data_IF_142428723071
#
_entry.id   IF_142428723071
#
_cell.length_a   1.000
_cell.length_b   1.000
_cell.length_c   1.000
_cell.angle_alpha   90.00
_cell.angle_beta   90.00
_cell.angle_gamma   90.00
#
_symmetry.space_group_name_H-M   'P 1'
#
loop_
_entity.id
_entity.type
_entity.pdbx_description
1 polymer ?
#
# COMPACT_ATOMS: atom_id res chain seq x y z
N UNK A 1 -15.13 7.29 0.87
CA UNK A 1 -14.44 5.63 0.66
C UNK A 1 -13.55 6.05 2.48
N UNK A 2 -11.86 6.39 2.46
CA UNK A 2 -11.32 6.50 3.11
C UNK A 2 -11.58 6.58 4.75
N UNK A 3 -12.35 7.84 4.46
CA UNK A 3 -12.82 8.65 6.06
C UNK A 3 -13.92 7.72 6.53
N UNK A 4 -14.97 7.48 5.28
CA UNK A 4 -16.13 6.61 5.84
C UNK A 4 -16.32 5.12 6.11
N UNK A 5 -15.46 4.38 6.15
CA UNK A 5 -14.70 3.02 6.55
C UNK A 5 -13.60 2.95 7.65
N UNK A 6 -12.79 4.17 8.00
CA UNK A 6 -12.30 4.69 9.01
C UNK A 6 -10.88 3.98 8.59
N UNK A 7 -10.59 3.64 7.67
CA UNK A 7 -9.09 3.57 7.10
C UNK A 7 -8.30 4.19 7.29
N UNK A 8 -7.05 3.70 8.48
CA UNK A 8 -6.03 4.54 9.11
C UNK A 8 -5.14 4.05 8.36
N UNK A 9 -4.68 3.51 7.78
CA UNK A 9 -3.70 2.92 6.41
C UNK A 9 -4.26 3.16 4.83
N UNK A 10 -3.49 3.49 3.89
CA UNK A 10 -3.08 3.24 2.86
C UNK A 10 -2.01 2.70 2.09
N UNK A 11 -1.69 1.47 1.51
CA UNK A 11 -1.52 0.67 0.83
C UNK A 11 -1.11 1.06 -0.22
N UNK A 12 0.11 1.87 -0.96
CA UNK A 12 0.13 1.84 -2.73
C UNK A 12 1.29 1.24 -3.48
N UNK A 13 1.17 0.02 -4.06
CA UNK A 13 1.57 -0.36 -4.84
C UNK A 13 2.37 -0.52 -6.15
N UNK A 14 1.92 1.04 -6.17
CA UNK A 14 2.43 1.13 -7.83
C UNK A 14 3.25 2.67 -7.49
N UNK A 15 4.06 3.12 -8.85
CA UNK A 15 4.15 4.50 -9.03
C UNK A 15 3.15 5.10 -9.79
N UNK A 16 3.16 6.87 -9.75
CA UNK A 16 2.38 7.43 -10.28
C UNK A 16 2.71 7.15 -12.08
N UNK A 17 3.38 7.10 -12.42
CA UNK A 17 4.24 6.61 -14.18
C UNK A 17 4.77 5.70 -13.79
N UNK A 18 4.51 4.98 -15.10
CA UNK A 18 5.54 3.78 -15.49
C UNK A 18 5.77 3.61 -16.78
N UNK A 19 7.00 3.92 -17.33
CA UNK A 19 7.14 3.74 -18.79
C UNK A 19 6.46 4.69 -19.44
N UNK A 20 6.01 5.91 -18.93
CA UNK A 20 5.72 6.93 -19.66
C UNK A 20 4.27 6.75 -19.81
N UNK A 21 3.40 6.02 -18.82
CA UNK A 21 2.01 5.41 -19.05
C UNK A 21 1.60 6.14 -17.40
N UNK A 22 0.43 7.11 -16.88
CA UNK A 22 0.32 7.06 -15.92
C UNK A 22 -0.76 5.78 -15.48
N UNK A 23 -0.30 5.72 -14.22
CA UNK A 23 -0.88 4.53 -13.14
C UNK A 23 -1.86 4.83 -12.34
N UNK A 24 -1.39 5.84 -11.46
CA UNK A 24 -1.79 6.17 -10.23
C UNK A 24 -1.74 8.20 -10.37
N UNK A 25 -2.83 8.67 -9.84
CA UNK A 25 -3.14 10.53 -9.92
C UNK A 25 -2.65 10.28 -8.78
N UNK A 26 -1.89 11.34 -8.32
CA UNK A 26 -1.49 11.95 -6.53
C UNK A 26 -3.01 12.47 -6.63
N UNK A 27 -3.16 11.60 -5.31
CA UNK A 27 -4.36 12.11 -4.46
C UNK A 27 -3.84 12.25 -3.11
N UNK A 28 -2.74 13.33 -2.85
CA UNK A 28 -1.65 13.63 -1.62
C UNK A 28 -1.34 14.71 -1.74
N UNK A 29 -1.33 15.61 -0.70
CA UNK A 29 -0.52 16.81 -0.62
C UNK A 29 0.85 16.39 -1.07
N UNK A 30 1.65 17.67 -1.69
CA UNK A 30 2.87 17.42 -2.11
C UNK A 30 3.94 18.28 -1.48
N UNK A 31 3.52 19.24 -0.58
CA UNK A 31 4.06 19.99 0.43
C UNK A 31 3.69 19.92 1.51
N UNK A 32 4.06 19.98 2.78
CA UNK A 32 3.46 20.17 4.45
C UNK A 32 3.07 21.81 4.71
N UNK A 33 2.91 22.31 3.68
CA UNK A 33 1.78 23.28 4.51
C UNK A 33 1.03 23.96 2.85
N UNK A 34 1.11 23.15 2.38
CA UNK A 34 0.06 23.14 0.65
C UNK A 34 -0.75 21.81 1.18
N UNK A 35 -2.31 21.92 1.84
CA UNK A 35 -3.21 21.06 1.78
C UNK A 35 -3.69 21.12 -0.01
N UNK A 36 -3.81 20.08 -0.05
CA UNK A 36 -5.18 19.34 -1.67
C UNK A 36 -6.11 19.40 -0.67
N UNK A 37 -7.48 20.63 -1.61
CA UNK A 37 -8.41 20.51 -1.43
C UNK A 37 -9.74 19.69 -2.28
N UNK A 38 -10.14 18.89 -2.29
CA UNK A 38 -10.81 18.19 -2.82
C UNK A 38 -12.50 18.64 -2.85
N UNK A 39 -12.58 20.01 -2.47
CA UNK A 39 -14.21 20.82 -2.30
C UNK A 39 -14.92 19.91 -0.86
N UNK A 40 -14.58 18.97 -1.13
CA UNK A 40 -15.26 18.49 0.35
C UNK A 40 -14.29 17.76 1.64
N UNK A 41 -13.37 17.56 1.35
CA UNK A 41 -12.14 17.67 1.99
C UNK A 41 -10.79 18.25 1.80
N UNK A 42 -9.98 18.54 2.97
CA UNK A 42 -8.79 18.95 3.31
C UNK A 42 -8.22 17.83 3.73
N UNK A 43 -7.22 17.90 2.81
CA UNK A 43 -5.79 16.44 2.89
C UNK A 43 -4.70 17.43 3.39
N UNK A 44 -4.59 17.16 4.67
CA UNK A 44 -2.75 17.79 5.11
C UNK A 44 -1.99 17.00 5.16
N UNK A 45 -0.49 17.02 4.95
CA UNK A 45 0.74 16.66 4.79
C UNK A 45 1.30 16.78 6.22
N UNK A 46 1.41 15.95 7.34
CA UNK A 46 2.02 16.14 8.96
C UNK A 46 3.37 16.29 8.36
N UNK A 47 3.80 14.93 7.99
CA UNK A 47 5.26 14.10 7.45
C UNK A 47 5.33 13.05 6.42
N UNK A 48 6.91 13.11 6.10
CA UNK A 48 7.22 12.76 4.88
C UNK A 48 8.23 12.27 5.05
N UNK A 49 8.23 11.21 4.80
CA UNK A 49 9.81 9.98 5.19
C UNK A 49 10.57 9.30 3.60
N UNK A 50 11.11 9.11 3.15
CA UNK A 50 11.98 8.49 1.84
C UNK A 50 12.98 7.54 2.38
N UNK A 51 12.48 6.09 2.52
CA UNK A 51 13.15 5.24 2.56
C UNK A 51 13.35 4.37 1.22
N UNK A 52 14.60 3.74 0.86
CA UNK A 52 15.06 3.08 -0.27
C UNK A 52 14.37 2.78 -1.10
N UNK A 53 13.00 1.66 -0.44
CA UNK A 53 12.12 0.86 -1.13
C UNK A 53 10.78 1.47 -0.74
N UNK A 54 10.43 2.15 0.10
CA UNK A 54 8.81 2.89 0.35
C UNK A 54 8.79 3.97 0.93
N UNK A 55 7.94 4.80 0.55
CA UNK A 55 7.74 6.45 0.94
C UNK A 55 6.45 6.18 2.34
N UNK A 56 6.79 6.52 3.09
CA UNK A 56 5.71 7.40 4.10
C UNK A 56 5.26 8.51 4.28
N UNK A 57 4.23 8.87 3.89
CA UNK A 57 3.15 10.07 4.51
C UNK A 57 2.28 9.82 5.92
N UNK A 58 2.60 10.42 6.57
CA UNK A 58 1.61 10.40 7.47
C UNK A 58 1.07 11.87 7.41
N UNK A 59 -0.89 11.72 7.26
CA UNK A 59 -1.73 12.71 7.90
C UNK A 59 -2.44 11.95 9.01
N UNK A 60 -3.75 11.84 8.90
CA UNK A 60 -4.80 11.21 9.61
C UNK A 60 -5.05 9.82 9.12
N UNK A 61 -3.78 9.52 8.05
CA UNK A 61 -3.50 8.07 7.55
C UNK A 61 -2.65 7.92 7.15
N UNK A 62 -1.88 6.86 7.48
CA UNK A 62 -0.63 6.54 6.82
C UNK A 62 -0.77 6.14 5.62
N UNK A 63 -0.13 6.71 5.05
CA UNK A 63 -0.02 6.42 3.51
C UNK A 63 0.93 5.82 3.09
N UNK A 64 1.73 4.66 3.18
CA UNK A 64 2.68 3.35 2.89
C UNK A 64 3.27 3.56 1.23
N UNK A 65 3.81 3.71 0.31
CA UNK A 65 4.10 3.58 -1.10
C UNK A 65 4.86 2.54 -1.37
N UNK A 66 5.20 1.68 -1.69
CA UNK A 66 5.90 0.56 -2.47
C UNK A 66 6.70 1.40 -3.47
N UNK A 67 7.93 1.56 -3.40
CA UNK A 67 8.61 2.01 -4.42
C UNK A 67 9.21 1.42 -5.58
N UNK A 68 9.86 0.35 -5.11
CA UNK A 68 10.53 -0.94 -6.20
C UNK A 68 9.56 -2.01 -6.55
N UNK A 69 8.54 -2.15 -7.37
CA UNK A 69 7.50 -3.03 -7.54
C UNK A 69 7.33 -2.67 -9.43
N UNK A 70 8.05 -2.88 -10.61
CA UNK A 70 7.85 -3.22 -11.61
C UNK A 70 6.99 -3.62 -12.40
N UNK A 71 6.24 -2.66 -13.21
CA UNK A 71 5.00 -3.20 -14.15
C UNK A 71 5.35 -4.51 -14.56
N UNK A 72 4.31 -5.25 -14.63
CA UNK A 72 4.24 -6.97 -14.52
C UNK A 72 5.42 -7.68 -14.40
N UNK A 73 6.12 -7.20 -13.39
CA UNK A 73 7.61 -7.88 -13.01
C UNK A 73 6.72 -8.26 -10.96
N UNK A 74 8.14 -9.01 -10.59
CA UNK A 74 7.61 -9.23 -9.04
C UNK A 74 9.15 -7.99 -8.63
N UNK A 75 8.66 -7.58 -6.90
CA UNK A 75 9.96 -6.87 -6.42
C UNK A 75 10.96 -7.36 -6.58
N UNK A 76 11.83 -6.62 -7.07
CA UNK A 76 13.44 -6.82 -7.12
C UNK A 76 13.87 -7.03 -5.85
N UNK A 77 14.05 -7.33 -4.78
CA UNK A 77 14.04 -7.88 -3.34
C UNK A 77 12.51 -8.23 -2.59
N UNK A 78 12.80 -9.65 -2.52
CA UNK A 78 11.38 -10.59 -1.56
C UNK A 78 11.52 -9.91 -0.17
N UNK A 79 12.53 -9.38 0.21
CA UNK A 79 13.01 -9.15 1.85
C UNK A 79 12.18 -7.82 2.24
N UNK A 80 12.01 -6.97 1.32
CA UNK A 80 11.84 -5.39 0.94
C UNK A 80 10.27 -5.41 1.26
N UNK A 81 9.36 -6.47 0.50
CA UNK A 81 8.15 -6.67 0.32
C UNK A 81 7.87 -7.29 1.83
N UNK A 82 8.99 -7.87 2.29
CA UNK A 82 8.41 -8.65 3.88
C UNK A 82 8.81 -7.20 4.76
N UNK A 83 9.72 -6.50 4.90
CA UNK A 83 9.57 -5.78 6.00
C UNK A 83 8.47 -4.53 5.37
N UNK A 84 8.18 -4.43 4.35
CA UNK A 84 7.08 -3.29 3.88
C UNK A 84 5.53 -3.79 5.03
N UNK A 85 5.65 -5.24 4.76
CA UNK A 85 4.32 -5.99 5.31
C UNK A 85 4.45 -6.05 6.68
N UNK A 86 5.51 -6.36 7.09
CA UNK A 86 5.67 -5.72 9.01
C UNK A 86 5.45 -4.28 9.02
N UNK A 87 5.86 -3.83 8.49
CA UNK A 87 6.06 -1.96 9.01
C UNK A 87 4.30 -1.69 8.82
N UNK A 88 3.62 -2.24 7.86
CA UNK A 88 2.53 -1.79 7.60
C UNK A 88 1.78 -2.57 8.65
N UNK A 89 1.56 -4.20 9.20
CA UNK A 89 1.10 -4.75 10.27
C UNK A 89 1.44 -3.55 11.80
N UNK A 90 2.24 -3.13 11.72
CA UNK A 90 2.77 -2.08 12.86
C UNK A 90 2.22 -0.71 12.87
N UNK A 91 2.20 -0.41 11.75
CA UNK A 91 1.25 0.99 12.04
C UNK A 91 -0.63 0.81 11.66
N UNK A 92 -0.94 -0.30 11.23
CA UNK A 92 -2.37 -0.32 10.62
C UNK A 92 -2.87 -0.53 12.59
N UNK A 93 -3.81 0.16 13.19
CA UNK A 93 -4.48 -0.02 14.11
C UNK A 93 -6.21 -0.09 14.43
N UNK A 94 -6.75 0.80 12.98
CA UNK A 94 -8.30 0.43 12.99
C UNK A 94 -8.99 0.34 11.33
N UNK A 95 -9.76 0.18 11.51
CA UNK A 95 -10.44 -0.08 10.15
C UNK A 95 -10.05 -1.21 8.92
N UNK A 96 -10.37 -1.24 7.95
CA UNK A 96 -9.50 -1.99 7.09
C UNK A 96 -8.25 -1.06 6.29
N UNK A 97 -7.44 -1.78 6.11
CA UNK A 97 -6.28 -1.57 5.23
C UNK A 97 -6.69 -1.14 3.44
N UNK A 98 -6.41 0.20 3.32
CA UNK A 98 -6.81 0.58 1.98
C UNK A 98 -5.61 -0.41 0.59
N UNK A 99 -5.52 -1.50 0.17
CA UNK A 99 -4.60 -1.65 -0.71
C UNK A 99 -4.71 -1.26 -2.16
N UNK A 100 -3.82 -0.68 -2.29
CA UNK A 100 -4.43 -0.29 -3.99
C UNK A 100 -2.73 -0.47 -4.92
N UNK A 101 -3.11 -0.70 -6.29
CA UNK A 101 -1.81 -0.54 -7.20
C UNK A 101 -2.47 0.11 -8.54
N UNK A 102 -2.30 0.11 -9.58
CA UNK A 102 -3.04 0.99 -11.16
C UNK A 102 -4.37 0.26 -10.97
N UNK A 103 -4.66 -1.33 -11.53
CA UNK A 103 -5.90 -1.97 -11.89
C UNK A 103 -6.46 -2.47 -10.39
N UNK A 104 -6.38 -2.55 -9.64
CA UNK A 104 -6.41 -3.02 -7.87
C UNK A 104 -5.79 -4.24 -8.14
N UNK A 105 -6.01 -5.29 -8.72
CA UNK A 105 -5.78 -6.35 -8.88
C UNK A 105 -4.26 -7.53 -8.65
N UNK A 106 -3.61 -6.76 -9.62
CA UNK A 106 -1.92 -7.96 -9.38
C UNK A 106 -1.03 -7.71 -8.69
N UNK A 107 -0.55 -6.45 -8.10
CA UNK A 107 0.42 -6.05 -7.07
C UNK A 107 0.06 -6.42 -5.90
N UNK A 108 -2.05 -5.30 -6.28
CA UNK A 108 -2.30 -5.77 -4.72
C UNK A 108 -2.54 -7.10 -3.91
N UNK A 109 -3.27 -8.03 -5.28
CA UNK A 109 -3.02 -9.10 -4.52
C UNK A 109 -2.09 -9.81 -4.41
N UNK A 110 -0.86 -9.69 -4.85
CA UNK A 110 0.48 -10.45 -4.54
C UNK A 110 0.22 -9.87 -3.27
N UNK A 111 0.36 -8.57 -2.23
CA UNK A 111 0.61 -7.83 -1.16
C UNK A 111 -0.39 -8.99 -0.19
N UNK A 112 -1.61 -8.92 -0.62
CA UNK A 112 -2.23 -9.06 0.17
C UNK A 112 -2.27 -10.87 0.55
N UNK A 113 -1.96 -11.83 -0.48
CA UNK A 113 -1.60 -13.15 -0.28
C UNK A 113 -0.42 -13.48 0.47
N UNK A 114 0.48 -12.33 0.54
CA UNK A 114 1.63 -12.59 1.11
C UNK A 114 1.37 -12.36 2.45
N UNK A 115 0.54 -11.43 3.08
CA UNK A 115 0.03 -11.16 4.29
C UNK A 115 -0.80 -12.71 4.70
N UNK A 116 -1.49 -12.77 3.83
CA UNK A 116 -1.89 -14.12 4.82
C UNK A 116 -1.56 -15.34 4.67
N UNK A 117 -0.21 -15.45 4.06
CA UNK A 117 0.85 -16.33 4.30
C UNK A 117 1.30 -16.35 5.28
N UNK A 118 2.11 -14.92 5.12
CA UNK A 118 2.65 -14.55 6.59
C UNK A 118 2.19 -15.47 7.85
N UNK A 119 0.76 -14.47 8.16
CA UNK A 119 -0.32 -14.57 9.28
C UNK A 119 0.00 -15.87 9.74
N UNK A 120 -0.53 -17.06 8.17
CA UNK A 120 -0.75 -18.44 8.49
C UNK A 120 0.94 -19.13 9.08
N UNK A 121 1.94 -19.30 8.58
CA UNK A 121 3.14 -19.80 8.91
C UNK A 121 3.33 -19.17 10.57
N UNK A 122 3.44 -17.94 10.65
CA UNK A 122 3.20 -17.39 12.07
C UNK A 122 2.56 -17.96 13.19
N UNK A 123 1.73 -18.87 12.89
CA UNK A 123 0.54 -19.24 13.43
C UNK A 123 0.68 -20.75 13.77
N UNK A 124 1.61 -21.33 12.75
CA UNK A 124 1.77 -22.84 12.54
C UNK A 124 0.76 -23.39 12.11
N UNK A 125 -0.04 -22.64 11.12
CA UNK A 125 -1.43 -23.14 10.22
C UNK A 125 -1.05 -23.52 8.48
N UNK A 126 -1.39 -24.37 8.36
CA UNK A 126 -1.27 -25.00 7.04
C UNK A 126 -1.26 -24.29 5.98
N UNK A 127 -0.62 -23.82 5.02
CA UNK A 127 -0.53 -23.03 4.00
C UNK A 127 -0.76 -23.59 2.57
N UNK A 128 -1.79 -23.38 2.08
CA UNK A 128 -1.95 -23.85 0.27
C UNK A 128 -1.98 -22.76 -0.55
N UNK A 129 -1.20 -22.51 -1.43
CA UNK A 129 -1.61 -21.75 -2.33
C UNK A 129 -2.47 -21.41 -2.94
N UNK A 130 -3.34 -22.68 -3.78
CA UNK A 130 -4.63 -22.80 -4.32
C UNK A 130 -5.55 -21.92 -3.84
N UNK A 131 -5.11 -22.19 -2.22
CA UNK A 131 -6.70 -22.12 -1.16
C UNK A 131 -7.20 -20.51 -2.00
N UNK A 132 -6.19 -19.23 -1.84
CA UNK A 132 -6.06 -18.21 -1.96
C UNK A 132 -6.64 -17.44 -2.79
N UNK A 133 -5.65 -18.04 -3.84
CA UNK A 133 -5.65 -17.54 -5.57
C UNK A 133 -6.39 -18.49 -6.34
N UNK A 134 -7.93 -18.47 -6.49
CA UNK A 134 -8.94 -19.18 -7.43
C UNK A 134 -8.96 -18.45 -8.82
N UNK A 135 -8.77 -19.32 -9.83
CA UNK A 135 -8.67 -18.82 -11.45
C UNK A 135 -9.91 -19.41 -11.56
N UNK A 136 -11.05 -17.76 -12.00
CA UNK A 136 -12.34 -18.80 -12.62
C UNK A 136 -12.27 -19.01 -13.97
#
# INVERSE_FOLDING_TARGET
MIWENKSDVIAMMTQEVERGRIKCHKYWPERLDVPLDTGRYKIHLENQQYLEYFQIKTHFVQHLKFTHWPDHGVPHCSEQLLRFIRYLRTVHHMGPVTVHCSAGIGRTGVLICTDIILSLTENNLPVSGSQFVRFT
#
